data_IF_478511061658
#
_entry.id   IF_478511061658
#
_cell.length_a   1.000
_cell.length_b   1.000
_cell.length_c   1.000
_cell.angle_alpha   90.00
_cell.angle_beta   90.00
_cell.angle_gamma   90.00
#
_symmetry.space_group_name_H-M   'P 1'
#
loop_
_entity.id
_entity.type
_entity.pdbx_description
1 polymer ?
#
# COMPACT_ATOMS: atom_id res chain seq x y z
N UNK A 1 35.30 -32.38 49.29
CA UNK A 1 34.61 -31.19 47.67
C UNK A 1 35.70 -31.59 46.63
N UNK A 2 36.96 -31.77 46.65
CA UNK A 2 37.42 -31.69 45.04
C UNK A 2 36.67 -32.99 44.27
N UNK A 3 36.37 -34.26 44.64
CA UNK A 3 35.88 -35.04 44.25
C UNK A 3 34.88 -35.29 43.41
N UNK A 4 33.82 -34.14 44.27
CA UNK A 4 32.47 -33.77 43.64
C UNK A 4 32.29 -32.67 42.39
N UNK A 5 33.24 -31.80 42.23
CA UNK A 5 33.81 -30.60 41.23
C UNK A 5 34.60 -31.86 40.09
N UNK A 6 35.25 -32.80 40.16
CA UNK A 6 35.38 -33.47 38.78
C UNK A 6 34.47 -34.17 38.48
N UNK A 7 33.86 -35.00 39.49
CA UNK A 7 32.65 -35.20 38.56
C UNK A 7 31.59 -34.44 37.88
N UNK A 8 31.35 -33.42 38.49
CA UNK A 8 30.69 -32.16 37.67
C UNK A 8 30.79 -32.15 36.63
N UNK A 9 32.30 -31.90 36.43
CA UNK A 9 32.98 -31.67 35.26
C UNK A 9 32.98 -32.47 33.96
N UNK A 10 33.22 -34.23 34.33
CA UNK A 10 33.00 -34.75 33.70
C UNK A 10 31.60 -35.28 32.99
N UNK A 11 30.45 -34.79 33.71
CA UNK A 11 29.05 -34.94 33.84
C UNK A 11 29.09 -34.05 32.89
N UNK A 12 29.42 -33.08 32.52
CA UNK A 12 29.62 -31.26 31.87
C UNK A 12 30.07 -32.12 30.48
N UNK A 13 31.39 -32.38 30.39
CA UNK A 13 31.57 -32.57 29.34
C UNK A 13 30.94 -33.97 28.60
N UNK A 14 30.46 -34.53 29.06
CA UNK A 14 29.28 -35.39 28.65
C UNK A 14 27.80 -34.92 28.12
N UNK A 15 27.59 -34.43 28.90
CA UNK A 15 26.67 -33.32 28.44
C UNK A 15 26.83 -32.79 26.99
N UNK A 16 28.10 -31.75 27.41
CA UNK A 16 28.13 -30.96 25.76
C UNK A 16 28.20 -31.88 24.72
N UNK A 17 29.31 -33.20 25.07
CA UNK A 17 29.28 -33.95 23.88
C UNK A 17 28.28 -34.42 22.76
N UNK A 18 27.10 -35.29 24.18
CA UNK A 18 26.35 -35.47 23.58
C UNK A 18 25.24 -34.16 22.86
N UNK A 19 24.77 -33.29 23.60
CA UNK A 19 24.31 -31.93 22.36
C UNK A 19 25.18 -31.86 21.20
N UNK A 20 26.23 -31.91 21.01
CA UNK A 20 26.97 -32.01 19.60
C UNK A 20 26.91 -32.78 18.70
N UNK A 21 27.02 -34.02 19.24
CA UNK A 21 26.29 -35.07 18.63
C UNK A 21 25.66 -35.35 18.12
N UNK A 22 24.30 -34.57 18.63
CA UNK A 22 22.62 -34.53 18.91
C UNK A 22 22.14 -32.88 17.24
N UNK A 23 23.13 -32.73 16.91
CA UNK A 23 23.40 -31.41 16.29
C UNK A 23 24.06 -31.62 14.93
N UNK A 24 25.00 -32.64 14.97
CA UNK A 24 25.86 -32.68 13.42
C UNK A 24 25.20 -33.91 12.73
N UNK A 25 24.32 -34.36 12.47
CA UNK A 25 23.21 -35.07 11.39
C UNK A 25 22.46 -33.84 10.89
N UNK A 26 22.05 -32.88 11.70
CA UNK A 26 21.53 -31.84 10.84
C UNK A 26 22.16 -31.36 9.95
N UNK A 27 23.25 -30.82 9.59
CA UNK A 27 24.09 -29.76 8.72
C UNK A 27 24.79 -31.05 7.26
N UNK A 28 24.25 -32.05 7.33
CA UNK A 28 24.42 -32.34 6.33
C UNK A 28 24.38 -33.50 4.97
N UNK A 29 22.53 -32.96 4.86
CA UNK A 29 21.72 -33.00 3.81
C UNK A 29 21.23 -31.82 3.28
N UNK A 30 21.75 -31.04 2.22
CA UNK A 30 21.78 -30.15 1.34
C UNK A 30 20.84 -30.50 -0.23
N UNK A 31 19.80 -30.06 -0.24
CA UNK A 31 18.61 -30.54 -1.35
C UNK A 31 19.87 -29.97 -2.88
N UNK A 32 19.68 -31.37 -3.58
CA UNK A 32 20.31 -31.04 -5.12
C UNK A 32 20.11 -29.54 -5.55
N UNK A 33 20.70 -28.85 -6.39
CA UNK A 33 20.45 -27.77 -7.20
C UNK A 33 19.35 -28.20 -8.24
N UNK A 34 17.89 -27.42 -8.71
CA UNK A 34 17.80 -27.74 -10.00
C UNK A 34 18.11 -27.94 -11.07
N UNK A 35 18.01 -28.47 -12.52
CA UNK A 35 18.97 -28.32 -13.67
C UNK A 35 19.12 -26.30 -14.39
N UNK A 36 19.93 -26.26 -14.63
CA UNK A 36 20.09 -25.02 -15.29
C UNK A 36 19.75 -25.57 -16.88
N UNK A 37 19.07 -24.46 -17.35
CA UNK A 37 18.45 -24.78 -19.07
C UNK A 37 19.59 -23.93 -19.65
N UNK A 38 19.79 -24.65 -21.26
CA UNK A 38 21.36 -24.77 -21.48
C UNK A 38 21.66 -23.11 -22.52
N UNK A 39 22.89 -22.78 -21.73
CA UNK A 39 23.56 -21.36 -22.29
C UNK A 39 24.34 -22.09 -23.59
N UNK A 40 23.79 -21.14 -24.58
CA UNK A 40 24.18 -21.05 -25.95
C UNK A 40 25.38 -20.21 -25.98
N UNK A 41 26.93 -20.87 -26.32
CA UNK A 41 27.54 -20.39 -26.29
C UNK A 41 27.61 -19.50 -27.75
N UNK A 42 27.86 -17.89 -27.42
CA UNK A 42 28.62 -17.11 -28.57
C UNK A 42 30.37 -17.33 -28.31
N UNK A 43 30.82 -17.92 -28.79
CA UNK A 43 32.43 -17.27 -29.43
C UNK A 43 32.83 -15.63 -29.30
N UNK A 44 33.53 -15.07 -28.89
CA UNK A 44 33.93 -13.72 -29.19
C UNK A 44 35.51 -14.12 -29.55
N UNK A 45 35.70 -13.98 -30.64
CA UNK A 45 37.16 -14.03 -31.28
C UNK A 45 37.29 -12.71 -31.66
N UNK A 46 38.52 -12.23 -31.20
CA UNK A 46 39.08 -11.18 -31.35
C UNK A 46 40.03 -11.34 -33.21
N UNK A 47 39.84 -9.77 -33.54
CA UNK A 47 40.73 -9.88 -35.00
C UNK A 47 42.40 -9.66 -34.65
N UNK A 48 43.12 -9.87 -35.49
CA UNK A 48 44.27 -9.49 -35.90
C UNK A 48 44.63 -9.56 -37.94
N UNK A 49 45.42 -8.82 -38.31
CA UNK A 49 45.43 -8.09 -39.35
C UNK A 49 45.92 -9.13 -40.97
N UNK A 50 45.44 -8.42 -41.91
CA UNK A 50 45.21 -8.98 -43.34
C UNK A 50 46.88 -8.91 -43.78
N UNK A 51 47.19 -10.17 -44.98
CA UNK A 51 48.22 -9.70 -45.99
C UNK A 51 47.75 -10.35 -47.10
N UNK A 52 47.60 -9.37 -47.87
CA UNK A 52 48.18 -9.65 -49.45
C UNK A 52 48.46 -11.16 -50.03
N UNK A 53 48.18 -11.28 -51.74
CA UNK A 53 47.98 -10.65 -52.53
C UNK A 53 47.34 -11.26 -53.76
N UNK A 54 46.87 -11.24 -54.88
CA UNK A 54 46.12 -11.10 -56.18
C UNK A 54 45.34 -12.47 -56.67
N UNK A 55 44.50 -12.37 -57.39
CA UNK A 55 44.56 -12.01 -59.06
C UNK A 55 43.18 -11.69 -59.19
N UNK A 56 43.28 -11.08 -60.28
CA UNK A 56 42.15 -10.99 -61.70
C UNK A 56 42.50 -11.79 -62.23
N UNK A 57 40.88 -12.10 -63.32
CA UNK A 57 40.30 -10.84 -64.25
C UNK A 57 39.01 -10.82 -65.01
N UNK A 58 38.43 -9.89 -64.69
CA UNK A 58 37.65 -9.02 -65.97
C UNK A 58 36.08 -9.87 -65.72
N UNK A 59 35.16 -8.54 -65.82
CA UNK A 59 34.19 -8.18 -66.75
C UNK A 59 33.52 -7.21 -66.30
N UNK A 60 33.46 -6.45 -67.01
CA UNK A 60 32.86 -5.10 -67.80
C UNK A 60 32.13 -4.23 -66.70
N UNK A 61 32.52 -2.56 -66.93
CA UNK A 61 31.57 -2.03 -66.22
C UNK A 61 30.78 -1.30 -66.73
N UNK A 62 29.22 -0.87 -65.99
CA UNK A 62 27.98 -0.29 -66.23
C UNK A 62 28.02 0.61 -65.41
N UNK A 63 27.67 2.00 -65.13
CA UNK A 63 27.78 2.95 -64.40
C UNK A 63 26.21 2.79 -63.56
N UNK A 64 26.47 2.81 -62.13
CA UNK A 64 25.33 2.86 -60.90
C UNK A 64 24.73 4.86 -61.09
N UNK A 65 23.21 4.74 -61.15
CA UNK A 65 22.11 6.04 -61.66
C UNK A 65 22.50 6.48 -59.78
N UNK A 66 22.77 7.89 -60.15
CA UNK A 66 22.65 8.65 -58.87
C UNK A 66 21.73 8.92 -57.36
N UNK A 67 22.23 8.67 -56.54
CA UNK A 67 20.90 8.39 -55.70
C UNK A 67 20.28 10.03 -55.15
N UNK A 68 18.92 10.07 -55.07
CA UNK A 68 18.03 11.16 -54.61
C UNK A 68 18.17 11.14 -52.89
N UNK A 69 18.36 12.14 -52.80
CA UNK A 69 18.63 12.74 -51.10
C UNK A 69 17.31 13.04 -50.25
N UNK A 70 16.84 11.94 -49.49
CA UNK A 70 15.43 11.70 -48.92
C UNK A 70 15.41 13.15 -47.82
N UNK A 71 14.84 13.91 -47.58
CA UNK A 71 14.20 14.78 -46.57
C UNK A 71 14.32 13.88 -45.29
N UNK A 72 14.98 14.99 -44.49
CA UNK A 72 15.79 14.79 -43.02
C UNK A 72 14.33 14.67 -42.46
N UNK A 73 13.89 14.50 -41.71
CA UNK A 73 12.93 14.12 -40.42
C UNK A 73 12.61 15.38 -39.24
N UNK A 74 11.77 16.34 -39.71
CA UNK A 74 11.21 17.73 -38.75
C UNK A 74 11.82 16.52 -37.66
N UNK A 75 12.05 17.40 -36.51
CA UNK A 75 11.91 17.40 -34.75
C UNK A 75 10.56 17.87 -34.85
N UNK A 76 10.01 16.44 -33.86
CA UNK A 76 8.61 16.27 -33.39
C UNK A 76 8.45 17.37 -31.52
N UNK A 77 8.15 18.52 -32.12
CA UNK A 77 7.85 19.71 -30.81
C UNK A 77 7.33 18.59 -29.96
N UNK A 78 7.39 17.98 -29.06
CA UNK A 78 6.56 17.59 -27.45
C UNK A 78 6.35 18.69 -27.12
N UNK A 79 4.77 18.53 -27.50
CA UNK A 79 4.14 19.31 -26.64
C UNK A 79 4.10 19.65 -25.22
N UNK A 80 4.46 20.62 -24.54
CA UNK A 80 4.28 21.05 -22.92
C UNK A 80 2.94 20.05 -22.14
N UNK A 81 3.16 19.27 -21.32
CA UNK A 81 2.16 18.28 -20.99
C UNK A 81 0.94 18.95 -20.75
N UNK A 82 0.08 18.78 -20.76
CA UNK A 82 -1.38 19.32 -20.87
C UNK A 82 -1.32 19.07 -19.68
N UNK A 83 -1.51 19.60 -18.60
CA UNK A 83 -2.21 19.66 -17.16
C UNK A 83 -3.41 19.39 -16.51
N UNK A 84 -3.86 18.27 -16.06
CA UNK A 84 -5.03 18.02 -15.95
C UNK A 84 -5.91 18.45 -14.76
N UNK A 85 -6.79 18.59 -15.16
CA UNK A 85 -7.83 19.61 -14.40
C UNK A 85 -8.31 18.78 -13.55
N UNK A 86 -8.15 18.37 -11.81
CA UNK A 86 -8.98 17.21 -11.23
C UNK A 86 -10.39 17.90 -11.13
N UNK A 87 -11.04 16.96 -11.06
CA UNK A 87 -12.90 16.87 -10.85
C UNK A 87 -12.31 17.06 -9.40
N UNK A 88 -13.54 18.44 -9.26
CA UNK A 88 -14.16 18.83 -7.80
C UNK A 88 -14.59 17.68 -7.15
N UNK A 89 -13.81 17.60 -5.66
CA UNK A 89 -14.38 16.77 -4.90
C UNK A 89 -15.85 16.56 -4.68
N UNK A 90 -16.58 17.31 -4.76
CA UNK A 90 -17.80 16.69 -4.56
C UNK A 90 -18.43 16.02 -5.51
N UNK A 91 -18.43 16.19 -6.96
CA UNK A 91 -18.52 15.50 -7.97
C UNK A 91 -18.15 13.95 -7.69
N UNK A 92 -17.00 13.86 -7.38
CA UNK A 92 -16.19 12.49 -7.06
C UNK A 92 -17.12 11.72 -5.91
N UNK A 93 -16.77 12.30 -4.41
CA UNK A 93 -17.76 11.49 -3.54
C UNK A 93 -19.26 11.28 -3.95
N UNK A 94 -19.69 11.87 -5.17
CA UNK A 94 -20.99 11.22 -5.27
C UNK A 94 -21.08 9.91 -6.31
N UNK A 95 -20.11 9.85 -7.20
CA UNK A 95 -19.73 8.79 -8.29
C UNK A 95 -19.13 7.64 -7.36
N UNK A 96 -18.17 7.90 -6.34
CA UNK A 96 -17.52 7.05 -5.59
C UNK A 96 -18.43 6.20 -4.26
N UNK A 97 -19.66 7.14 -3.75
CA UNK A 97 -21.04 6.44 -3.03
C UNK A 97 -21.17 5.00 -4.02
N UNK A 98 -21.58 5.46 -5.19
CA UNK A 98 -22.71 4.80 -5.74
C UNK A 98 -21.51 3.33 -6.14
N UNK A 99 -20.13 3.83 -6.12
CA UNK A 99 -19.41 2.56 -6.31
C UNK A 99 -19.38 1.48 -4.86
N UNK A 100 -19.23 2.13 -3.67
CA UNK A 100 -18.83 0.98 -2.58
C UNK A 100 -20.48 0.39 -1.94
N UNK A 101 -21.38 0.92 -2.67
CA UNK A 101 -23.14 0.48 -2.84
C UNK A 101 -22.79 -0.98 -3.16
N UNK A 102 -22.04 -1.13 -4.81
CA UNK A 102 -22.33 -1.61 -5.74
C UNK A 102 -21.15 -3.26 -4.82
N UNK A 103 -20.51 -2.36 -4.61
CA UNK A 103 -19.40 -3.40 -3.90
C UNK A 103 -19.68 -4.44 -2.93
N UNK A 104 -20.91 -3.80 -1.66
CA UNK A 104 -20.58 -4.24 -0.64
C UNK A 104 -22.36 -5.21 -0.20
N UNK A 105 -23.32 -4.77 -1.69
CA UNK A 105 -24.29 -5.33 -1.83
C UNK A 105 -24.62 -6.97 -1.33
N UNK A 106 -23.70 -7.55 -1.25
CA UNK A 106 -23.50 -9.41 -1.27
C UNK A 106 -24.11 -9.40 0.75
N UNK A 107 -22.83 -8.62 1.50
CA UNK A 107 -22.63 -9.22 2.78
C UNK A 107 -24.32 -8.46 3.31
N UNK A 108 -24.62 -6.98 3.22
CA UNK A 108 -25.90 -6.97 3.45
C UNK A 108 -27.56 -7.34 3.12
N UNK A 109 -26.99 -8.23 1.97
CA UNK A 109 -28.60 -9.04 1.59
C UNK A 109 -28.46 -10.37 2.26
N UNK A 110 -27.09 -10.88 2.37
CA UNK A 110 -27.00 -12.23 3.23
C UNK A 110 -27.60 -11.83 4.94
N UNK A 111 -26.91 -10.67 5.45
CA UNK A 111 -26.90 -10.31 6.48
C UNK A 111 -29.07 -10.05 6.77
N UNK A 112 -29.59 -9.22 5.37
CA UNK A 112 -30.94 -8.69 5.91
C UNK A 112 -31.69 -10.16 5.47
N UNK A 113 -31.57 -11.44 5.16
CA UNK A 113 -32.07 -12.83 4.91
C UNK A 113 -31.79 -13.04 5.88
N UNK A 114 -31.00 -13.28 6.66
CA UNK A 114 -30.70 -14.11 7.99
C UNK A 114 -31.44 -13.02 9.23
N UNK A 115 -31.59 -11.89 9.22
CA UNK A 115 -31.85 -10.77 10.32
C UNK A 115 -33.98 -10.58 10.08
N UNK A 116 -34.30 -11.02 8.76
CA UNK A 116 -35.89 -11.52 8.08
C UNK A 116 -36.40 -12.67 8.67
N UNK A 117 -35.51 -13.68 9.26
CA UNK A 117 -36.72 -14.80 9.80
C UNK A 117 -37.26 -14.53 10.76
N UNK A 118 -38.49 -15.67 10.89
CA UNK A 118 -39.52 -15.12 11.74
C UNK A 118 -39.21 -15.61 12.93
N UNK A 119 -38.31 -16.22 13.21
CA UNK A 119 -37.67 -16.18 14.61
C UNK A 119 -35.64 -16.21 14.58
N UNK A 120 -35.26 -15.84 15.20
CA UNK A 120 -33.57 -15.46 15.76
C UNK A 120 -33.61 -16.44 16.58
N UNK A 121 -33.51 -17.39 16.55
CA UNK A 121 -32.65 -18.42 17.28
C UNK A 121 -30.92 -18.60 17.34
N UNK A 122 -30.81 -19.28 18.29
CA UNK A 122 -29.44 -19.67 18.35
C UNK A 122 -28.53 -19.50 17.43
N UNK A 123 -29.02 -20.27 16.28
CA UNK A 123 -28.71 -20.99 15.26
C UNK A 123 -28.21 -19.91 13.45
N UNK A 124 -29.53 -19.08 13.84
CA UNK A 124 -29.42 -18.22 13.31
C UNK A 124 -28.52 -16.73 13.75
N UNK A 125 -28.27 -16.51 14.53
CA UNK A 125 -27.16 -15.37 15.65
C UNK A 125 -25.81 -15.94 15.10
N UNK A 126 -25.47 -17.46 15.08
CA UNK A 126 -24.27 -17.94 14.88
C UNK A 126 -23.48 -17.79 13.44
N UNK A 127 -24.78 -18.06 12.47
CA UNK A 127 -25.08 -17.79 11.26
C UNK A 127 -24.84 -16.14 10.98
N UNK A 128 -25.09 -15.30 11.73
CA UNK A 128 -24.97 -14.25 11.53
C UNK A 128 -23.37 -13.54 11.87
N UNK A 129 -22.75 -14.02 12.90
CA UNK A 129 -21.62 -14.46 13.21
C UNK A 129 -20.28 -14.65 12.02
N UNK A 130 -20.73 -15.91 11.89
CA UNK A 130 -20.49 -16.70 10.61
C UNK A 130 -20.54 -15.47 9.42
N UNK A 131 -20.95 -14.71 9.11
CA UNK A 131 -21.36 -13.83 7.68
C UNK A 131 -20.67 -12.79 8.23
N UNK A 132 -20.60 -11.87 9.50
CA UNK A 132 -19.63 -10.63 9.41
C UNK A 132 -18.35 -11.66 9.81
N UNK A 133 -17.34 -13.03 9.85
CA UNK A 133 -16.33 -12.82 10.66
C UNK A 133 -15.67 -13.04 8.84
N UNK A 134 -16.66 -14.00 8.00
CA UNK A 134 -16.46 -14.20 6.67
C UNK A 134 -16.49 -12.71 5.83
N UNK A 135 -16.65 -11.85 6.22
CA UNK A 135 -16.33 -10.71 5.98
C UNK A 135 -15.08 -9.52 6.10
N UNK A 136 -14.47 -10.34 7.08
CA UNK A 136 -12.97 -9.80 7.42
C UNK A 136 -13.51 -8.74 8.84
N UNK A 137 -14.70 -8.26 9.26
CA UNK A 137 -15.07 -8.00 10.38
C UNK A 137 -13.55 -8.23 11.63
N UNK A 138 -13.36 -9.11 11.74
CA UNK A 138 -13.03 -10.23 12.63
C UNK A 138 -13.36 -10.40 14.01
N UNK A 139 -12.94 -12.02 14.37
CA UNK A 139 -13.51 -12.66 15.73
C UNK A 139 -14.27 -11.72 16.89
N UNK A 140 -13.16 -11.30 16.97
CA UNK A 140 -13.36 -10.08 18.54
C UNK A 140 -14.27 -8.97 18.54
N UNK A 141 -14.10 -8.25 17.29
CA UNK A 141 -15.10 -7.28 16.77
C UNK A 141 -16.82 -8.08 16.77
N UNK A 142 -16.67 -9.33 15.95
CA UNK A 142 -17.78 -9.79 15.65
C UNK A 142 -18.96 -10.59 16.69
N UNK A 143 -17.90 -10.79 17.61
CA UNK A 143 -18.73 -11.42 18.77
C UNK A 143 -19.12 -10.18 19.53
N UNK A 144 -18.77 -9.41 19.81
CA UNK A 144 -19.14 -7.96 20.83
C UNK A 144 -20.00 -7.86 19.85
N UNK A 145 -20.03 -6.66 18.53
CA UNK A 145 -21.12 -6.77 18.10
C UNK A 145 -22.75 -7.48 18.39
N UNK A 146 -22.28 -8.60 17.83
CA UNK A 146 -23.49 -9.69 17.54
C UNK A 146 -24.00 -9.92 18.94
N UNK A 147 -23.43 -9.93 20.00
CA UNK A 147 -23.89 -10.15 21.70
C UNK A 147 -25.12 -8.64 21.74
N UNK A 148 -24.12 -7.66 21.75
CA UNK A 148 -25.23 -6.54 21.74
C UNK A 148 -26.44 -6.29 20.91
N UNK A 149 -26.10 -6.45 19.90
CA UNK A 149 -27.45 -6.66 18.81
C UNK A 149 -28.42 -7.44 19.08
N UNK A 150 -28.06 -8.75 19.87
CA UNK A 150 -29.08 -10.07 20.41
C UNK A 150 -29.38 -9.20 22.14
N UNK A 151 -28.79 -8.36 22.88
CA UNK A 151 -29.46 -7.82 23.68
C UNK A 151 -30.56 -6.83 23.38
N UNK A 152 -29.60 -5.96 22.55
CA UNK A 152 -31.26 -4.93 22.30
C UNK A 152 -32.34 -5.35 21.07
N UNK A 153 -32.30 -6.66 20.63
CA UNK A 153 -33.44 -7.33 20.05
C UNK A 153 -34.27 -8.10 20.84
N UNK A 154 -33.55 -8.41 22.26
CA UNK A 154 -34.23 -8.85 23.23
C UNK A 154 -35.21 -7.99 23.85
N UNK A 155 -34.61 -6.78 23.90
CA UNK A 155 -34.80 -5.56 24.89
C UNK A 155 -36.52 -5.04 24.18
N UNK A 156 -36.06 -4.84 22.66
CA UNK A 156 -37.25 -4.46 21.46
C UNK A 156 -38.42 -5.16 21.29
N UNK A 157 -38.09 -6.49 21.98
CA UNK A 157 -39.01 -7.80 21.62
C UNK A 157 -39.32 -7.73 19.87
N UNK A 158 -40.29 -7.49 19.75
CA UNK A 158 -40.70 -8.12 17.79
C UNK A 158 -39.99 -6.87 17.20
N UNK A 159 -38.95 -6.81 17.24
CA UNK A 159 -38.29 -5.95 15.87
C UNK A 159 -37.79 -6.92 14.75
N UNK A 160 -38.44 -5.36 13.59
CA UNK A 160 -38.93 -6.03 12.17
C UNK A 160 -37.54 -5.77 11.59
N UNK A 161 -36.80 -6.23 10.31
CA UNK A 161 -36.19 -6.63 9.86
C UNK A 161 -35.32 -5.52 9.50
N UNK A 162 -35.70 -4.47 9.65
CA UNK A 162 -35.02 -3.48 9.29
C UNK A 162 -35.08 -2.51 10.27
N UNK A 163 -35.25 -2.54 11.52
CA UNK A 163 -35.14 -2.28 12.91
C UNK A 163 -33.84 -2.98 13.18
N UNK A 164 -33.88 -4.07 13.07
CA UNK A 164 -32.21 -5.11 13.26
C UNK A 164 -30.81 -4.77 12.55
N UNK A 165 -31.43 -4.13 11.05
CA UNK A 165 -30.73 -3.82 10.11
C UNK A 165 -30.09 -2.35 10.57
N UNK A 166 -31.06 -1.40 11.36
CA UNK A 166 -30.64 -0.38 11.76
C UNK A 166 -30.09 -0.28 13.05
N UNK A 167 -30.26 -1.50 13.90
CA UNK A 167 -29.44 -1.46 14.98
C UNK A 167 -27.70 -2.13 15.07
N UNK A 168 -28.11 -3.18 13.93
CA UNK A 168 -26.62 -3.41 13.28
C UNK A 168 -25.82 -2.30 12.74
N UNK A 169 -26.52 -1.76 11.90
CA UNK A 169 -25.81 -0.12 11.33
C UNK A 169 -25.23 0.16 12.41
N UNK A 170 -26.00 0.88 13.68
CA UNK A 170 -25.47 1.46 14.50
C UNK A 170 -24.46 0.81 15.32
N UNK A 171 -24.53 -0.21 15.53
CA UNK A 171 -23.63 -1.18 15.86
C UNK A 171 -21.87 -1.29 15.41
N UNK A 172 -22.35 -1.10 13.94
CA UNK A 172 -20.86 -0.82 13.28
C UNK A 172 -20.30 0.05 12.91
N UNK A 173 -21.17 1.35 13.13
CA UNK A 173 -20.67 2.90 13.15
C UNK A 173 -20.14 3.07 14.47
N UNK A 174 -20.60 2.54 15.63
CA UNK A 174 -19.87 2.70 16.87
C UNK A 174 -18.65 2.05 16.80
N UNK A 175 -18.42 0.72 16.44
CA UNK A 175 -16.96 -0.27 16.39
C UNK A 175 -16.05 0.42 15.54
N UNK A 176 -16.69 1.43 14.03
CA UNK A 176 -15.73 2.11 13.96
C UNK A 176 -15.25 3.36 14.31
N UNK A 177 -15.73 4.30 15.49
CA UNK A 177 -15.67 4.80 16.53
C UNK A 177 -15.81 6.68 15.11
N UNK A 178 -16.93 6.65 15.34
CA UNK A 178 -16.88 7.70 14.28
C UNK A 178 -16.49 9.25 14.54
N UNK A 179 -16.77 9.21 15.84
CA UNK A 179 -15.80 10.72 16.49
C UNK A 179 -14.22 10.80 16.17
N UNK A 180 -12.86 9.79 16.18
CA UNK A 180 -11.92 10.01 15.82
C UNK A 180 -11.67 11.00 14.14
N UNK A 181 -10.82 11.65 14.83
CA UNK A 181 -10.48 12.74 13.55
C UNK A 181 -9.60 11.97 12.33
N UNK A 182 -10.66 12.05 11.56
CA UNK A 182 -9.72 11.66 10.13
C UNK A 182 -9.25 12.43 9.34
N UNK A 183 -9.14 13.90 9.36
CA UNK A 183 -8.65 15.05 8.66
C UNK A 183 -7.18 14.38 8.49
N UNK A 184 -6.58 14.61 6.96
CA UNK A 184 -5.28 14.90 6.20
C UNK A 184 -5.10 15.98 6.92
N UNK A 185 -3.74 15.52 7.29
CA UNK A 185 -2.82 16.93 7.88
C UNK A 185 -2.15 17.53 6.70
N UNK A 186 -2.83 17.77 5.56
CA UNK A 186 -1.96 18.44 4.41
C UNK A 186 -1.89 20.04 4.43
N UNK A 187 -2.20 20.76 5.88
CA UNK A 187 -2.03 22.25 5.34
C UNK A 187 -0.53 22.83 6.20
N UNK A 188 -0.25 24.01 5.89
CA UNK A 188 1.22 24.20 6.52
C UNK A 188 0.68 24.88 7.96
N UNK A 189 1.89 24.22 8.52
CA UNK A 189 2.24 24.51 10.08
C UNK A 189 3.30 24.97 10.21
N UNK A 190 3.73 25.97 11.39
CA UNK A 190 4.56 26.69 11.42
C UNK A 190 5.53 27.23 10.40
N UNK A 191 4.95 28.03 9.64
CA UNK A 191 5.50 28.37 8.53
C UNK A 191 6.36 27.45 7.64
N UNK A 192 6.29 26.57 7.84
CA UNK A 192 6.35 25.32 7.11
C UNK A 192 5.14 24.15 5.96
N UNK A 193 5.69 23.40 4.89
CA UNK A 193 4.61 22.85 4.20
C UNK A 193 4.39 21.71 5.27
N UNK A 194 2.76 21.65 4.82
CA UNK A 194 2.30 19.86 5.40
C UNK A 194 3.43 19.03 4.91
N UNK A 195 4.10 17.78 5.79
CA UNK A 195 5.19 16.60 5.66
C UNK A 195 4.09 15.82 5.36
N UNK A 196 4.26 14.47 4.62
CA UNK A 196 2.95 13.24 4.38
C UNK A 196 4.29 12.35 4.06
N UNK A 197 4.28 11.72 5.31
CA UNK A 197 5.15 9.98 4.63
C UNK A 197 4.10 9.22 4.30
N UNK A 198 4.44 8.40 3.03
CA UNK A 198 3.52 7.27 2.72
C UNK A 198 4.29 6.13 3.03
N UNK A 199 4.28 5.05 3.83
CA UNK A 199 4.54 3.98 3.87
C UNK A 199 3.60 2.53 3.56
N UNK A 200 4.19 1.14 3.84
CA UNK A 200 3.08 0.27 3.72
C UNK A 200 4.35 -1.21 2.69
N UNK A 201 3.33 -1.99 2.51
CA UNK A 201 3.52 -2.92 2.07
C UNK A 201 3.63 -3.11 0.49
N UNK A 202 4.14 -4.15 -0.34
CA UNK A 202 4.51 -4.14 -1.86
C UNK A 202 3.59 -4.21 -2.52
N UNK A 203 2.98 -4.07 -3.53
CA UNK A 203 1.42 -4.31 -3.99
C UNK A 203 0.40 -3.69 -3.31
N UNK A 204 0.36 -3.31 -2.28
CA UNK A 204 -0.69 -2.42 -1.45
C UNK A 204 -0.88 -0.95 -2.59
N UNK A 205 -0.04 -0.68 -3.43
CA UNK A 205 -0.76 0.94 -4.42
C UNK A 205 0.01 2.23 -3.90
N UNK A 206 1.21 1.77 -3.04
CA UNK A 206 1.74 3.26 -2.63
C UNK A 206 1.96 4.77 -3.33
N UNK A 207 2.69 4.18 -3.98
CA UNK A 207 3.12 5.22 -5.42
C UNK A 207 1.70 5.42 -6.43
N UNK A 208 0.54 4.55 -6.59
CA UNK A 208 -0.51 5.25 -6.85
C UNK A 208 -1.12 6.07 -6.10
N UNK A 209 -1.17 5.68 -4.99
CA UNK A 209 -1.77 6.47 -3.72
C UNK A 209 -1.26 7.84 -3.59
N UNK A 210 -0.27 8.05 -3.74
CA UNK A 210 0.55 8.95 -3.89
C UNK A 210 0.08 10.08 -4.98
N UNK A 211 0.20 9.32 -5.54
CA UNK A 211 -0.45 10.29 -6.96
C UNK A 211 -2.00 10.43 -6.88
N UNK A 212 -2.69 9.92 -6.50
CA UNK A 212 -4.04 10.54 -5.89
C UNK A 212 -4.38 11.31 -5.41
N UNK A 213 -3.27 11.34 -4.11
CA UNK A 213 -3.60 12.38 -2.95
C UNK A 213 -3.17 13.73 -3.24
N UNK A 214 -2.02 13.62 -4.05
CA UNK A 214 -1.22 15.10 -4.74
C UNK A 214 -2.68 15.35 -5.46
N UNK A 215 -3.22 14.75 -6.01
CA UNK A 215 -4.32 14.97 -7.43
C UNK A 215 -5.00 15.74 -6.23
N UNK A 216 -5.72 15.01 -5.64
CA UNK A 216 -7.05 15.51 -4.59
C UNK A 216 -6.46 16.79 -3.80
N UNK A 217 -5.30 17.05 -3.21
CA UNK A 217 -4.71 18.25 -2.43
C UNK A 217 -4.52 19.36 -3.87
N UNK A 218 -3.88 18.91 -5.07
CA UNK A 218 -4.13 20.00 -6.24
C UNK A 218 -5.34 20.82 -6.72
N UNK A 219 -6.49 19.26 -6.57
CA UNK A 219 -8.17 20.01 -6.83
C UNK A 219 -8.78 20.95 -5.62
N UNK A 220 -8.49 20.43 -4.61
CA UNK A 220 -8.92 21.44 -3.08
C UNK A 220 -7.57 22.83 -2.94
N UNK A 221 -6.80 22.93 -4.31
CA UNK A 221 -6.60 24.41 -4.30
C UNK A 221 -5.11 24.31 -3.45
N UNK A 222 -4.17 22.87 -3.26
CA UNK A 222 -3.27 23.23 -2.66
C UNK A 222 -2.23 23.32 -3.18
N UNK A 223 -0.74 23.49 -3.01
CA UNK A 223 0.54 23.31 -3.88
C UNK A 223 1.17 22.17 -3.39
N UNK A 224 1.70 21.90 -4.18
CA UNK A 224 2.12 20.17 -3.44
C UNK A 224 3.92 19.55 -4.56
N UNK A 225 4.62 19.11 -3.71
CA UNK A 225 6.07 18.82 -4.10
C UNK A 225 5.60 17.31 -3.63
N UNK A 226 6.01 16.40 -4.56
CA UNK A 226 6.25 15.20 -4.26
C UNK A 226 7.78 14.39 -4.18
N UNK A 227 8.61 13.50 -3.16
CA UNK A 227 9.64 13.24 -2.97
C UNK A 227 9.38 11.31 -3.39
N UNK A 228 10.66 11.49 -4.27
CA UNK A 228 10.48 9.71 -4.90
C UNK A 228 11.49 8.83 -3.98
N UNK A 229 11.09 8.62 -2.68
CA UNK A 229 12.04 8.07 -2.02
C UNK A 229 12.23 6.44 -1.80
N UNK A 230 11.38 5.87 -3.22
CA UNK A 230 11.33 4.32 -3.37
C UNK A 230 12.35 4.63 -4.31
N UNK A 231 13.74 4.17 -3.90
CA UNK A 231 14.88 4.67 -4.74
C UNK A 231 15.46 3.40 -5.25
N UNK A 232 14.94 2.40 -4.74
CA UNK A 232 15.43 0.72 -5.53
C UNK A 232 14.33 0.46 -6.75
N UNK A 233 13.26 0.88 -6.79
CA UNK A 233 12.26 0.97 -7.94
C UNK A 233 12.61 2.09 -8.77
N UNK A 234 13.21 1.93 -10.30
CA UNK A 234 13.43 2.92 -11.24
C UNK A 234 12.18 3.32 -11.53
N UNK A 235 11.46 2.45 -11.61
CA UNK A 235 9.97 2.55 -12.58
C UNK A 235 9.36 3.16 -11.63
N UNK A 236 9.34 3.23 -10.36
CA UNK A 236 8.36 3.80 -9.21
C UNK A 236 8.53 5.34 -9.37
N UNK A 237 9.70 5.72 -9.11
CA UNK A 237 9.92 7.04 -9.71
C UNK A 237 9.96 7.58 -10.63
N UNK A 238 9.85 7.05 -11.85
CA UNK A 238 9.16 7.49 -13.24
C UNK A 238 7.67 7.24 -12.62
N UNK A 239 7.11 6.58 -12.62
CA UNK A 239 5.72 6.29 -12.27
C UNK A 239 5.00 7.60 -11.44
N UNK A 240 6.01 8.24 -10.45
CA UNK A 240 5.45 9.09 -9.45
C UNK A 240 5.69 10.41 -10.26
N UNK A 241 6.66 10.69 -10.76
CA UNK A 241 6.98 11.65 -11.82
C UNK A 241 5.68 11.98 -13.11
N UNK A 242 5.49 10.72 -13.59
CA UNK A 242 3.92 10.59 -14.32
C UNK A 242 2.63 11.13 -13.54
N UNK A 243 2.56 10.98 -12.68
CA UNK A 243 1.24 11.59 -11.89
C UNK A 243 1.57 12.81 -11.10
N UNK A 244 3.05 13.69 -10.61
CA UNK A 244 3.40 14.86 -10.53
C UNK A 244 2.99 15.66 -12.25
N UNK A 245 3.52 15.26 -12.97
CA UNK A 245 3.30 16.41 -14.24
C UNK A 245 1.64 15.94 -14.33
N UNK A 246 0.69 14.94 -14.65
CA UNK A 246 -0.43 15.43 -14.56
C UNK A 246 -0.95 16.16 -14.19
N UNK A 247 -0.42 16.53 -12.72
CA UNK A 247 -1.35 17.97 -11.97
C UNK A 247 -0.36 19.38 -11.69
N UNK A 248 1.17 19.01 -12.22
CA UNK A 248 1.84 20.10 -12.14
C UNK A 248 2.73 20.21 -10.76
N UNK A 249 2.76 19.04 -9.78
CA UNK A 249 3.07 18.82 -8.85
C UNK A 249 4.80 18.56 -8.96
N UNK A 250 6.02 19.35 -8.25
CA UNK A 250 7.03 19.57 -8.94
C UNK A 250 7.23 17.99 -8.05
N UNK A 251 8.25 16.45 -8.69
CA UNK A 251 8.66 15.40 -8.39
C UNK A 251 10.24 15.27 -8.18
N UNK A 252 11.11 15.82 -6.79
CA UNK A 252 11.99 15.90 -6.62
C UNK A 252 12.45 13.98 -6.35
N UNK A 253 13.61 13.81 -7.15
CA UNK A 253 13.86 12.60 -7.24
C UNK A 253 15.92 12.45 -7.10
N UNK A 254 16.39 11.19 -6.85
CA UNK A 254 17.69 10.85 -6.84
C UNK A 254 17.91 10.20 -7.72
N UNK A 255 19.04 9.90 -7.95
CA UNK A 255 19.59 8.59 -9.20
C UNK A 255 19.56 7.68 -8.60
N UNK A 256 19.23 6.45 -9.48
CA UNK A 256 18.80 5.24 -9.02
C UNK A 256 19.79 4.18 -7.92
N UNK A 257 19.24 3.67 -6.80
CA UNK A 257 19.62 3.59 -5.92
C UNK A 257 20.26 4.52 -4.86
N UNK A 258 19.87 5.61 -5.07
CA UNK A 258 20.16 6.85 -4.18
C UNK A 258 19.46 6.24 -2.77
N UNK A 259 19.89 6.96 -1.68
CA UNK A 259 20.05 6.97 -0.19
C UNK A 259 18.66 7.34 0.27
N UNK A 260 17.11 6.96 0.31
CA UNK A 260 16.34 7.22 0.61
C UNK A 260 16.09 8.97 1.37
N UNK A 261 16.51 8.47 2.53
CA UNK A 261 16.59 9.65 3.22
C UNK A 261 17.13 10.96 2.67
N UNK A 262 17.65 11.18 2.28
CA UNK A 262 18.30 11.47 1.30
C UNK A 262 17.38 12.75 0.38
N UNK A 263 16.53 11.84 -0.35
CA UNK A 263 16.14 12.17 -1.53
C UNK A 263 14.58 12.85 -0.49
N UNK A 264 14.27 12.29 0.15
CA UNK A 264 13.23 13.06 1.21
C UNK A 264 13.70 14.12 1.76
N UNK A 265 14.67 14.45 2.11
CA UNK A 265 15.48 15.64 3.05
C UNK A 265 15.32 16.74 1.61
N UNK A 266 15.97 16.88 0.68
CA UNK A 266 15.85 17.23 -0.81
C UNK A 266 14.35 17.69 -0.84
N UNK A 267 13.31 16.71 -0.94
CA UNK A 267 12.05 16.88 -1.09
C UNK A 267 11.43 17.80 -0.29
N UNK A 268 11.72 17.75 1.08
CA UNK A 268 11.13 18.63 2.15
C UNK A 268 11.48 20.23 1.99
N UNK A 269 12.92 20.09 1.57
CA UNK A 269 13.78 21.66 1.92
C UNK A 269 13.48 22.15 0.23
N UNK A 270 13.32 21.56 -0.69
CA UNK A 270 12.59 22.10 -1.88
C UNK A 270 11.16 22.31 -1.56
N UNK A 271 10.36 21.87 -0.50
CA UNK A 271 8.75 22.29 -0.46
C UNK A 271 9.31 23.73 0.39
N UNK A 272 10.06 23.58 1.42
CA UNK A 272 10.42 24.97 2.19
C UNK A 272 10.60 26.42 0.83
N UNK A 273 11.60 25.91 0.36
CA UNK A 273 12.08 26.90 -0.43
C UNK A 273 11.23 27.22 -1.67
N UNK A 274 9.86 26.68 -2.38
CA UNK A 274 8.83 26.96 -3.08
C UNK A 274 7.89 27.05 -2.00
N UNK A 275 7.93 27.39 -0.59
CA UNK A 275 7.05 28.19 -0.11
C UNK A 275 5.45 26.93 -0.36
N UNK A 276 5.43 25.73 -0.86
CA UNK A 276 4.00 25.08 -1.09
C UNK A 276 3.50 24.48 -0.25
N UNK A 277 2.33 24.06 -0.10
CA UNK A 277 1.19 23.50 0.79
C UNK A 277 1.65 22.37 1.65
N UNK A 278 2.14 21.40 0.61
CA UNK A 278 2.38 20.23 1.08
C UNK A 278 3.62 19.39 0.72
N UNK A 279 4.54 18.62 1.29
CA UNK A 279 5.11 17.28 0.33
C UNK A 279 4.72 16.38 0.78
N UNK A 280 4.94 15.37 0.07
CA UNK A 280 4.44 13.92 -0.10
C UNK A 280 5.41 13.05 -0.60
N UNK A 281 5.90 12.44 0.31
CA UNK A 281 7.25 11.42 0.17
C UNK A 281 6.80 9.94 0.15
N UNK A 282 7.00 9.29 -1.38
CA UNK A 282 6.65 7.77 -1.56
C UNK A 282 7.73 6.64 -1.23
N UNK A 283 8.05 6.31 -0.18
CA UNK A 283 8.80 5.13 0.42
C UNK A 283 8.88 3.95 -0.41
N UNK A 284 10.18 2.98 0.00
CA UNK A 284 9.66 1.68 -0.25
C UNK A 284 8.88 0.80 0.49
N UNK A 285 8.63 -0.38 0.34
CA UNK A 285 7.57 -1.18 0.97
C UNK A 285 8.26 -2.87 0.97
N UNK A 286 9.74 -2.94 0.73
CA UNK A 286 10.26 -4.38 0.67
C UNK A 286 9.85 -5.31 2.16
N UNK A 287 8.72 -5.84 2.81
CA UNK A 287 8.79 -6.00 3.98
C UNK A 287 9.64 -7.75 4.40
N UNK A 288 9.80 -7.96 3.24
CA UNK A 288 10.65 -9.55 3.03
C UNK A 288 12.16 -9.61 3.90
N UNK A 289 12.40 -8.06 3.63
CA UNK A 289 13.58 -7.76 4.89
C UNK A 289 13.64 -7.05 5.54
N UNK A 290 11.93 -7.62 6.83
CA UNK A 290 11.70 -6.66 7.87
C UNK A 290 12.86 -5.83 8.61
N UNK A 291 13.99 -6.25 8.94
CA UNK A 291 14.68 -5.18 9.37
C UNK A 291 14.74 -4.02 8.86
N UNK A 292 15.74 -4.17 7.41
CA UNK A 292 16.33 -3.59 6.86
C UNK A 292 15.34 -2.11 6.78
N UNK A 293 14.07 -2.75 6.02
CA UNK A 293 13.46 -1.53 5.41
C UNK A 293 12.67 -0.73 6.84
N UNK A 294 12.79 -1.86 7.92
CA UNK A 294 12.11 -0.90 9.34
C UNK A 294 13.51 0.38 9.05
N UNK A 295 14.52 -0.07 9.47
CA UNK A 295 16.03 0.41 10.03
C UNK A 295 15.84 1.89 8.49
N UNK A 296 15.39 1.21 7.22
CA UNK A 296 15.40 2.65 6.46
C UNK A 296 14.47 3.70 6.70
N UNK A 297 13.06 3.52 7.12
CA UNK A 297 12.13 3.98 6.88
C UNK A 297 11.95 4.77 8.24
N UNK A 298 12.78 4.49 9.49
CA UNK A 298 13.09 4.64 11.15
C UNK A 298 13.93 5.89 10.11
N UNK A 299 15.12 5.83 9.11
CA UNK A 299 16.01 6.62 8.84
C UNK A 299 15.46 8.29 8.10
N UNK A 300 14.33 7.88 7.17
CA UNK A 300 14.13 8.67 6.63
C UNK A 300 13.27 9.64 7.17
N UNK A 301 12.11 9.23 8.59
CA UNK A 301 11.80 10.12 9.15
C UNK A 301 12.90 11.05 10.30
N UNK A 302 13.69 10.27 10.47
CA UNK A 302 14.21 10.90 11.17
C UNK A 302 15.57 11.94 10.49
N UNK A 303 15.33 11.51 9.14
CA UNK A 303 16.27 13.06 8.49
C UNK A 303 15.22 14.09 8.15
N UNK A 304 14.25 13.62 7.57
CA UNK A 304 12.90 14.43 7.25
C UNK A 304 12.59 15.59 8.46
N UNK A 305 12.33 14.79 9.79
CA UNK A 305 12.25 15.80 10.96
C UNK A 305 13.31 16.68 11.42
N UNK A 306 14.83 16.98 10.83
CA UNK A 306 15.87 18.03 10.73
C UNK A 306 14.93 18.83 10.26
N UNK A 307 13.69 19.32 9.34
CA UNK A 307 13.52 20.76 9.33
C UNK A 307 12.09 20.58 9.44
N UNK A 308 11.79 20.11 10.51
CA UNK A 308 10.02 19.70 11.86
C UNK A 308 9.64 18.47 11.37
N UNK A 309 8.75 18.28 12.37
CA UNK A 309 8.17 17.43 12.70
C UNK A 309 7.58 16.71 11.45
N UNK A 310 7.50 15.22 11.17
CA UNK A 310 6.14 14.76 9.93
C UNK A 310 5.06 15.00 10.49
N UNK A 311 4.03 15.57 10.02
CA UNK A 311 2.75 15.90 10.67
C UNK A 311 1.90 14.64 9.93
N UNK A 312 2.06 14.00 9.62
CA UNK A 312 0.95 12.46 8.71
C UNK A 312 2.11 11.47 8.43
N UNK A 313 1.62 10.69 8.82
CA UNK A 313 2.82 9.02 8.18
C UNK A 313 1.57 8.21 7.91
N UNK A 314 0.80 7.57 6.43
CA UNK A 314 -0.21 7.26 6.08
C UNK A 314 0.51 5.72 5.71
N UNK A 315 -0.39 5.19 6.53
CA UNK A 315 -0.19 3.26 5.79
C UNK A 315 -0.97 2.76 4.92
N UNK A 316 -0.54 2.61 4.09
CA UNK A 316 -1.34 1.87 2.77
C UNK A 316 -1.43 0.41 3.11
N UNK A 317 -2.49 -0.13 3.26
CA UNK A 317 -3.01 -1.32 3.05
C UNK A 317 -4.19 -1.85 2.29
N UNK A 318 -3.79 -2.90 1.57
CA UNK A 318 -4.68 -3.52 0.23
C UNK A 318 -6.07 -4.21 0.80
N UNK A 319 -7.38 -3.85 1.47
CA UNK A 319 -8.30 -4.16 1.58
C UNK A 319 -8.52 -5.98 0.67
N UNK A 320 -8.10 -6.36 0.17
CA UNK A 320 -8.13 -7.84 -0.73
C UNK A 320 -6.92 -8.32 0.18
N UNK A 321 -6.06 -8.14 1.14
CA UNK A 321 -5.40 -8.68 2.24
C UNK A 321 -5.73 -9.76 3.25
N UNK A 322 -7.28 -8.92 3.73
CA UNK A 322 -7.46 -9.15 5.14
C UNK A 322 -6.50 -9.38 6.20
N UNK A 323 -6.72 -10.06 7.06
CA UNK A 323 -6.31 -10.49 8.65
C UNK A 323 -4.28 -10.18 8.39
N UNK A 324 -4.33 -10.45 6.75
CA UNK A 324 -2.74 -10.87 6.65
C UNK A 324 -2.11 -9.53 6.64
N UNK A 325 -2.84 -8.31 5.94
CA UNK A 325 -2.24 -7.46 6.03
C UNK A 325 -2.10 -6.95 7.58
N UNK A 326 -2.95 -6.79 8.19
CA UNK A 326 -3.36 -6.13 9.13
C UNK A 326 -1.98 -7.00 10.29
N UNK A 327 -1.31 -7.84 10.36
CA UNK A 327 -0.08 -8.31 11.07
C UNK A 327 1.54 -7.60 10.82
N UNK A 328 1.29 -7.49 9.24
CA UNK A 328 2.08 -6.51 8.46
C UNK A 328 1.96 -5.08 8.91
N UNK A 329 0.82 -4.33 9.20
CA UNK A 329 0.83 -3.10 9.59
C UNK A 329 1.07 -2.54 10.93
N UNK A 330 0.88 -3.77 11.61
CA UNK A 330 1.70 -3.84 13.49
C UNK A 330 3.19 -3.19 13.66
N UNK A 331 3.71 -3.89 12.51
CA UNK A 331 5.08 -3.92 12.48
C UNK A 331 5.45 -2.31 11.90
N UNK A 332 4.90 -1.72 11.19
CA UNK A 332 5.12 -0.07 10.77
C UNK A 332 4.93 0.78 11.93
N UNK A 333 3.70 0.34 12.32
CA UNK A 333 3.09 1.57 13.50
C UNK A 333 3.75 1.51 14.30
N UNK A 334 4.97 0.52 14.97
CA UNK A 334 6.07 0.46 16.13
C UNK A 334 7.17 1.48 15.57
N UNK A 335 7.07 1.47 14.27
CA UNK A 335 8.80 2.33 13.96
C UNK A 335 8.55 3.33 13.23
N UNK A 336 7.32 3.95 12.42
CA UNK A 336 7.39 5.60 11.83
C UNK A 336 6.19 5.95 12.47
N UNK A 337 5.50 5.87 13.83
CA UNK A 337 4.36 6.22 14.11
C UNK A 337 3.16 6.93 13.23
N UNK A 338 2.79 5.34 12.94
CA UNK A 338 1.83 5.60 11.40
C UNK A 338 0.57 6.35 12.43
N UNK A 339 -0.09 7.33 11.25
CA UNK A 339 -1.08 8.35 12.46
C UNK A 339 -2.38 8.30 11.38
N UNK A 340 -2.54 7.60 10.26
CA UNK A 340 -3.77 7.61 9.23
C UNK A 340 -3.36 6.18 8.27
N UNK A 341 -4.85 5.27 8.12
CA UNK A 341 -4.34 4.34 6.93
C UNK A 341 -5.42 4.83 5.72
N UNK A 342 -5.23 3.99 4.48
CA UNK A 342 -5.54 4.02 3.61
C UNK A 342 -5.83 2.77 2.81
N UNK A 343 -6.88 2.77 2.95
CA UNK A 343 -7.28 0.86 2.22
C UNK A 343 -7.65 1.47 0.77
N UNK A 344 -7.20 0.37 -0.01
CA UNK A 344 -7.11 0.31 -0.88
C UNK A 344 -7.94 -0.95 -1.67
N UNK A 345 -8.29 -0.79 -3.30
CA UNK A 345 -9.06 -1.80 -3.47
C UNK A 345 -10.11 -2.30 -3.21
N UNK A 346 -11.11 -1.55 -2.34
CA UNK A 346 -12.03 -1.72 -1.43
C UNK A 346 -13.65 -1.86 -2.35
N UNK A 347 -12.92 -1.56 -3.82
CA UNK A 347 -14.05 -2.04 -4.95
C UNK A 347 -14.41 -3.44 -5.28
N UNK A 348 -12.91 -4.22 -5.31
CA UNK A 348 -12.81 -5.29 -5.83
C UNK A 348 -13.30 -7.13 -4.83
N UNK A 349 -13.26 -6.28 -3.43
CA UNK A 349 -13.75 -7.59 -2.34
C UNK A 349 -14.63 -7.41 -1.63
N UNK A 350 -15.50 -8.25 -1.27
CA UNK A 350 -16.62 -8.37 -0.39
C UNK A 350 -16.43 -8.35 1.38
N UNK A 351 -14.90 -8.23 1.51
CA UNK A 351 -14.45 -7.97 2.52
C UNK A 351 -14.45 -6.58 3.31
N UNK A 352 -15.57 -5.87 2.69
CA UNK A 352 -15.44 -5.15 3.94
C UNK A 352 -15.34 -4.60 5.48
N UNK A 353 -15.89 -5.90 5.87
CA UNK A 353 -15.27 -5.67 7.28
C UNK A 353 -13.88 -5.10 7.83
N UNK A 354 -12.63 -5.06 7.07
CA UNK A 354 -11.28 -5.70 7.20
C UNK A 354 -11.16 -3.81 7.54
N UNK A 355 -11.96 -2.79 7.69
CA UNK A 355 -11.80 -1.17 7.65
C UNK A 355 -11.73 -1.37 9.72
N UNK A 356 -12.85 -2.65 10.04
CA UNK A 356 -12.80 -2.06 11.70
C UNK A 356 -11.89 -3.23 12.57
N UNK A 357 -11.35 -4.44 11.92
CA UNK A 357 -10.45 -5.51 12.49
C UNK A 357 -9.45 -4.22 12.49
N UNK A 358 -8.80 -3.70 11.02
CA UNK A 358 -7.82 -2.70 11.38
C UNK A 358 -7.53 -1.56 12.32
N UNK A 359 -8.93 -0.67 12.02
CA UNK A 359 -8.88 0.23 13.52
C UNK A 359 -9.22 -0.07 14.70
N UNK A 360 -9.70 -1.22 15.25
CA UNK A 360 -9.45 -1.75 16.68
C UNK A 360 -8.09 -2.50 17.04
N UNK A 361 -7.65 -3.16 16.20
CA UNK A 361 -6.01 -3.72 16.49
C UNK A 361 -5.01 -2.82 16.10
N UNK A 362 -4.93 -1.89 14.90
CA UNK A 362 -3.90 -0.75 15.16
C UNK A 362 -3.95 0.56 16.10
N UNK A 363 -5.52 0.92 16.59
CA UNK A 363 -5.79 2.39 17.10
C UNK A 363 -5.67 3.33 16.40
N UNK A 364 -5.51 3.20 14.77
CA UNK A 364 -5.35 4.08 13.92
C UNK A 364 -6.49 4.48 13.00
N UNK A 365 -7.10 5.93 12.71
CA UNK A 365 -8.28 5.78 11.96
C UNK A 365 -7.76 5.59 10.51
N UNK A 366 -8.93 5.11 9.78
CA UNK A 366 -8.46 4.86 8.54
C UNK A 366 -8.88 6.44 8.07
N UNK A 367 -8.18 7.05 6.86
CA UNK A 367 -8.88 8.40 6.80
C UNK A 367 -9.12 8.26 5.07
N UNK A 368 -8.69 7.64 4.49
CA UNK A 368 -9.02 7.33 3.32
C UNK A 368 -9.07 5.93 2.58
N UNK A 369 -9.78 6.42 1.35
CA UNK A 369 -10.07 4.55 0.82
C UNK A 369 -10.00 4.55 -0.57
N UNK A 370 -9.13 3.74 -1.20
CA UNK A 370 -9.65 3.68 -2.80
C UNK A 370 -10.14 3.04 -3.25
N UNK A 371 -11.07 3.15 -4.49
CA UNK A 371 -12.74 2.78 -4.45
C UNK A 371 -12.14 1.97 -6.00
N UNK A 372 -11.41 1.68 -6.74
CA UNK A 372 -10.94 1.65 -8.15
C UNK A 372 -9.66 2.01 -8.60
N UNK A 373 -9.50 1.78 -10.12
CA UNK A 373 -8.00 1.89 -10.67
C UNK A 373 -7.83 3.58 -11.43
N UNK A 374 -9.19 4.11 -11.44
CA UNK A 374 -8.98 5.53 -11.70
C UNK A 374 -8.28 6.63 -11.25
N UNK A 375 -7.42 8.10 -11.87
CA UNK A 375 -6.83 9.09 -11.07
C UNK A 375 -8.04 9.40 -9.84
N UNK A 376 -9.18 9.72 -10.29
CA UNK A 376 -9.79 10.32 -9.22
C UNK A 376 -10.22 9.40 -8.37
N UNK A 377 -10.33 7.94 -8.13
CA UNK A 377 -11.11 7.26 -7.59
C UNK A 377 -9.93 6.61 -5.74
N UNK A 378 -10.27 7.82 -5.10
CA UNK A 378 -9.91 8.20 -3.67
C UNK A 378 -10.49 8.89 -2.78
N UNK A 379 -11.21 8.26 -1.71
CA UNK A 379 -12.03 9.38 -1.30
C UNK A 379 -11.90 9.66 0.55
N UNK A 380 -11.99 10.76 1.10
CA UNK A 380 -12.38 10.43 2.64
C UNK A 380 -13.22 9.43 2.79
N UNK A 381 -12.93 8.96 3.98
CA UNK A 381 -13.29 7.58 5.04
C UNK A 381 -14.57 8.12 5.85
N UNK A 382 -15.54 7.91 5.54
CA UNK A 382 -16.85 8.16 6.53
C UNK A 382 -17.20 7.23 6.79
N UNK A 383 -17.42 6.89 8.06
CA UNK A 383 -17.71 5.52 8.95
C UNK A 383 -19.48 5.12 8.93
N UNK A 384 -20.39 6.32 8.76
CA UNK A 384 -21.70 5.96 8.54
C UNK A 384 -21.89 5.77 7.20
N UNK A 385 -21.34 6.17 6.03
CA UNK A 385 -21.63 6.13 4.44
C UNK A 385 -21.15 4.58 4.11
N UNK A 386 -19.87 4.33 4.71
CA UNK A 386 -19.40 2.81 4.83
C UNK A 386 -20.25 1.78 4.94
N UNK A 387 -20.91 2.20 6.58
CA UNK A 387 -21.87 0.78 6.75
C UNK A 387 -23.39 1.24 6.33
N UNK A 388 -23.73 2.33 6.28
CA UNK A 388 -24.67 2.44 5.14
C UNK A 388 -24.49 1.67 3.78
N UNK A 389 -23.92 1.68 2.91
CA UNK A 389 -23.20 0.52 1.75
C UNK A 389 -22.83 -0.80 2.24
N UNK A 390 -22.45 -0.91 3.53
CA UNK A 390 -22.10 -2.47 3.83
C UNK A 390 -23.25 -3.14 4.17
N UNK A 391 -24.26 -2.41 4.67
CA UNK A 391 -25.65 -3.09 5.24
C UNK A 391 -26.71 -3.12 4.26
N UNK A 392 -26.64 -2.29 3.21
CA UNK A 392 -27.75 -1.60 2.32
C UNK A 392 -28.81 -0.93 2.91
N UNK A 393 -28.45 -0.18 4.30
CA UNK A 393 -29.37 0.76 4.14
C UNK A 393 -28.92 1.88 3.54
N UNK A 394 -30.37 2.35 2.59
CA UNK A 394 -30.80 2.98 1.58
C UNK A 394 -30.23 3.23 0.77
N UNK A 395 -30.65 2.44 -0.56
CA UNK A 395 -31.47 2.76 -1.47
C UNK A 395 -32.88 3.19 -1.79
#
# INVERSE_FOLDING_TARGET
MESYIVFGLVLLVIVIGATLALIAPRYRKRPPLPPTPPSVTKEAEKPQPPTVVTEAPASVVEAPPKPVEAPAPTPVVEAPPQLETPEPTQNRLTRLRARLSRSQNVLGKGLLALLSRDKLDDDTWDEVEETLIGADVGVQATTEIVAKLRERARIHGTATAAELRGMLAAELVAALQPDLDRSLAATPRDGRPAVLLVVGVNGAGKTTTCGKIARVLVADGHTVVMGAADTFRAAAAEQLATWGGRVGAEVVRGPEGADPASVAFDAVKRGIDAGVDTVLIDTAGRLQNKVGLMDELGKVKRVVEKHGPVDETLLILDATTGQNGLEQARVFTEVVDVTGVVLTKLDGTAKGGIVIAVQRKLGIPVKLVGLGEGPDDLAPFDARQFVDALVGADA
#
